data_IF_161492203890
#
_entry.id   IF_161492203890
#
_cell.length_a   1.000
_cell.length_b   1.000
_cell.length_c   1.000
_cell.angle_alpha   90.00
_cell.angle_beta   90.00
_cell.angle_gamma   90.00
#
_symmetry.space_group_name_H-M   'P 1'
#
loop_
_entity.id
_entity.type
_entity.pdbx_description
1 polymer ?
#
# COMPACT_ATOMS: atom_id res chain seq x y z
N UNK A 1 -34.57 38.92 22.47
CA UNK A 1 -34.65 37.95 21.71
C UNK A 1 -33.53 37.74 21.01
N UNK A 2 -32.58 36.62 21.63
CA UNK A 2 -31.16 36.21 21.10
C UNK A 2 -30.99 34.46 22.10
N UNK A 3 -30.54 33.27 21.31
CA UNK A 3 -30.22 32.17 21.29
C UNK A 3 -31.21 30.98 20.95
N UNK A 4 -31.03 31.42 19.24
CA UNK A 4 -31.44 30.02 18.74
C UNK A 4 -30.91 29.67 17.14
N UNK A 5 -29.40 29.78 17.01
CA UNK A 5 -28.94 29.90 15.69
C UNK A 5 -27.45 29.06 16.05
N UNK A 6 -26.77 28.13 17.02
CA UNK A 6 -25.24 27.88 17.21
C UNK A 6 -25.00 26.92 17.62
N UNK A 7 -25.74 26.06 17.17
CA UNK A 7 -25.53 24.35 17.82
C UNK A 7 -25.98 23.29 16.53
N UNK A 8 -25.90 23.81 15.31
CA UNK A 8 -25.88 22.84 14.12
C UNK A 8 -24.07 22.83 12.93
N UNK A 9 -23.40 23.38 13.93
CA UNK A 9 -22.32 23.60 13.21
C UNK A 9 -21.29 22.95 13.10
N UNK A 10 -21.49 21.79 14.52
CA UNK A 10 -20.09 21.20 15.52
C UNK A 10 -19.99 19.94 14.51
N UNK A 11 -21.10 19.33 13.88
CA UNK A 11 -21.16 17.69 13.33
C UNK A 11 -20.82 17.79 11.95
N UNK A 12 -19.77 18.48 11.43
CA UNK A 12 -19.45 18.27 9.91
C UNK A 12 -18.26 17.72 9.88
N UNK A 13 -17.71 17.99 10.58
CA UNK A 13 -16.14 17.52 10.35
C UNK A 13 -15.55 16.16 11.44
N UNK A 14 -16.53 14.97 10.79
CA UNK A 14 -16.00 13.78 10.74
C UNK A 14 -15.10 13.60 9.85
N UNK A 15 -13.98 13.68 10.01
CA UNK A 15 -12.72 13.69 9.31
C UNK A 15 -12.85 11.98 8.72
N UNK A 16 -13.50 11.80 7.62
CA UNK A 16 -13.35 9.86 7.26
C UNK A 16 -11.76 10.09 6.01
N UNK A 17 -11.03 9.90 7.12
CA UNK A 17 -9.98 9.44 6.55
C UNK A 17 -10.13 8.00 6.10
N UNK A 18 -9.90 8.22 4.42
CA UNK A 18 -10.33 6.59 4.20
C UNK A 18 -9.00 6.16 4.09
N UNK A 19 -9.49 4.79 3.86
CA UNK A 19 -8.10 3.20 4.42
C UNK A 19 -6.96 3.50 3.15
N UNK A 20 -5.93 3.23 3.78
CA UNK A 20 -4.66 2.89 2.76
C UNK A 20 -3.67 1.98 3.46
N UNK A 21 -4.33 1.15 3.74
CA UNK A 21 -3.45 -0.18 4.09
C UNK A 21 -4.12 -0.92 5.37
N UNK A 22 -4.71 -1.99 4.63
CA UNK A 22 -5.41 -2.90 5.51
C UNK A 22 -7.18 -2.25 5.64
N UNK A 23 -8.30 -2.80 4.64
CA UNK A 23 -9.73 -1.96 4.79
C UNK A 23 -10.11 -2.56 5.96
N UNK A 24 -10.63 -2.04 6.20
CA UNK A 24 -11.98 -2.32 7.22
C UNK A 24 -12.05 -4.27 7.57
N UNK A 25 -11.44 -4.51 8.60
CA UNK A 25 -12.05 -5.37 8.84
C UNK A 25 -11.11 -5.79 10.41
N UNK A 26 -11.97 -6.82 11.65
CA UNK A 26 -11.39 -7.25 12.84
C UNK A 26 -10.48 -8.16 12.54
N UNK A 27 -9.58 -8.49 13.31
CA UNK A 27 -8.53 -9.51 13.81
C UNK A 27 -9.21 -10.34 13.36
N UNK A 28 -10.42 -10.90 13.74
CA UNK A 28 -11.14 -12.25 13.13
C UNK A 28 -10.77 -12.49 12.03
N UNK A 29 -11.43 -11.35 10.96
CA UNK A 29 -11.47 -12.18 9.21
C UNK A 29 -9.58 -11.89 8.74
N UNK A 30 -8.43 -11.49 9.24
CA UNK A 30 -7.50 -11.45 8.64
C UNK A 30 -6.66 -13.15 9.56
N UNK A 31 -7.44 -13.69 10.57
CA UNK A 31 -7.14 -14.98 10.80
C UNK A 31 -8.27 -15.84 10.34
N UNK A 32 -9.48 -15.90 10.04
CA UNK A 32 -10.19 -16.15 8.82
C UNK A 32 -9.54 -16.69 7.60
N UNK A 33 -8.50 -15.56 7.05
CA UNK A 33 -8.29 -15.25 5.81
C UNK A 33 -7.25 -16.09 5.60
N UNK A 34 -6.31 -16.73 6.79
CA UNK A 34 -5.50 -17.21 7.14
C UNK A 34 -5.63 -18.95 6.17
N UNK A 35 -6.95 -19.70 7.05
CA UNK A 35 -7.76 -20.45 6.64
C UNK A 35 -8.39 -21.01 5.33
N UNK A 36 -8.20 -19.86 4.26
CA UNK A 36 -8.31 -20.00 2.87
C UNK A 36 -7.13 -20.14 1.98
N UNK A 37 -7.73 -20.88 0.62
CA UNK A 37 -6.89 -20.90 -0.29
C UNK A 37 -6.98 -19.46 -0.90
N UNK A 38 -5.73 -18.92 -1.36
CA UNK A 38 -5.65 -17.83 -2.39
C UNK A 38 -5.86 -17.76 -3.66
N UNK A 39 -6.82 -17.38 -4.26
CA UNK A 39 -7.19 -17.17 -5.72
C UNK A 39 -6.08 -16.16 -6.12
N UNK A 40 -5.63 -16.17 -7.21
CA UNK A 40 -4.68 -15.15 -7.61
C UNK A 40 -5.23 -14.68 -9.00
N UNK A 41 -6.21 -13.76 -9.29
CA UNK A 41 -6.82 -13.52 -10.56
C UNK A 41 -6.38 -12.88 -11.73
N UNK A 42 -5.83 -13.79 -12.73
CA UNK A 42 -5.44 -13.51 -13.94
C UNK A 42 -6.17 -12.56 -14.81
N UNK A 43 -5.37 -11.97 -15.67
CA UNK A 43 -6.46 -10.73 -16.50
C UNK A 43 -5.94 -11.17 -18.28
N UNK A 44 -6.37 -10.28 -18.67
CA UNK A 44 -6.08 -10.61 -20.44
C UNK A 44 -4.86 -10.09 -20.56
N UNK A 45 -4.23 -9.56 -19.42
CA UNK A 45 -3.02 -8.63 -19.95
C UNK A 45 -1.47 -9.31 -19.44
N UNK A 46 -0.78 -10.41 -20.04
CA UNK A 46 0.45 -11.17 -20.46
C UNK A 46 1.30 -10.68 -19.50
N UNK A 47 1.52 -9.38 -19.19
CA UNK A 47 2.61 -8.89 -18.95
C UNK A 47 2.52 -8.40 -17.32
N UNK A 48 1.21 -8.78 -17.30
CA UNK A 48 0.67 -8.07 -15.32
C UNK A 48 0.72 -10.23 -15.07
N UNK A 49 0.42 -10.72 -15.87
CA UNK A 49 -0.32 -12.23 -15.44
C UNK A 49 1.28 -13.15 -15.03
N UNK A 50 2.55 -12.94 -15.48
CA UNK A 50 3.82 -13.17 -15.48
C UNK A 50 4.48 -12.58 -14.48
N UNK A 51 4.11 -10.92 -14.37
CA UNK A 51 4.69 -10.37 -12.97
C UNK A 51 3.95 -10.80 -11.91
N UNK A 52 2.31 -10.72 -11.85
CA UNK A 52 1.66 -11.30 -10.63
C UNK A 52 2.36 -12.33 -10.28
N UNK A 53 2.31 -13.98 -11.27
CA UNK A 53 2.39 -14.89 -11.03
C UNK A 53 4.02 -14.55 -10.24
N UNK A 54 5.22 -14.19 -11.10
CA UNK A 54 6.52 -14.50 -10.28
C UNK A 54 6.27 -13.96 -8.98
N UNK A 55 5.99 -12.76 -8.67
CA UNK A 55 5.81 -12.10 -7.32
C UNK A 55 4.78 -13.17 -6.23
N UNK A 56 3.95 -13.55 -6.67
CA UNK A 56 3.61 -14.56 -5.16
C UNK A 56 4.56 -15.67 -5.11
N UNK A 57 4.54 -16.45 -6.21
CA UNK A 57 5.67 -17.60 -5.91
C UNK A 57 6.95 -17.69 -5.26
N UNK A 58 7.46 -16.36 -5.44
CA UNK A 58 8.67 -16.01 -4.90
C UNK A 58 8.83 -15.12 -3.11
N UNK A 59 7.22 -14.89 -2.99
CA UNK A 59 7.05 -13.96 -1.57
C UNK A 59 6.27 -13.97 -1.10
N UNK A 60 4.97 -14.72 -1.72
CA UNK A 60 3.58 -15.03 -0.71
C UNK A 60 3.91 -16.08 0.47
N UNK A 61 3.78 -15.84 1.15
CA UNK A 61 3.94 -16.58 3.04
C UNK A 61 2.91 -17.13 3.79
N UNK A 62 1.82 -15.92 3.34
CA UNK A 62 0.61 -16.11 4.61
C UNK A 62 -0.42 -17.47 4.81
N UNK A 63 -1.03 -17.39 3.65
CA UNK A 63 -1.55 -18.54 3.56
C UNK A 63 -1.54 -19.97 3.04
N UNK A 64 -2.14 -20.89 3.22
CA UNK A 64 -2.04 -22.70 2.86
C UNK A 64 -2.55 -22.24 1.27
N UNK A 65 -1.61 -22.92 0.17
CA UNK A 65 -1.99 -22.43 -1.05
C UNK A 65 -2.32 -21.71 -2.22
N UNK A 66 -2.17 -21.37 -3.19
CA UNK A 66 -2.35 -20.09 -4.03
C UNK A 66 -2.75 -21.00 -5.55
N UNK A 67 -3.44 -20.67 -6.04
CA UNK A 67 -4.27 -20.92 -7.31
C UNK A 67 -3.89 -19.58 -8.15
N UNK A 68 -4.01 -20.05 -10.03
CA UNK A 68 -3.46 -18.74 -10.57
C UNK A 68 -4.98 -18.70 -11.33
N UNK A 69 -5.75 -18.08 -11.82
CA UNK A 69 -7.04 -18.13 -12.16
C UNK A 69 -7.36 -17.44 -12.76
N UNK A 70 -7.88 -17.79 -13.72
CA UNK A 70 -8.33 -16.45 -14.89
C UNK A 70 -9.57 -15.60 -14.44
N UNK A 71 -10.01 -14.02 -14.86
CA UNK A 71 -11.04 -13.59 -14.40
C UNK A 71 -12.44 -14.62 -14.80
N UNK A 72 -12.32 -14.80 -16.26
CA UNK A 72 -13.64 -15.54 -16.89
C UNK A 72 -14.28 -17.08 -16.21
N UNK A 73 -13.08 -17.85 -15.80
CA UNK A 73 -13.24 -19.07 -15.15
C UNK A 73 -13.46 -18.91 -13.50
N UNK A 74 -14.16 -17.62 -12.62
CA UNK A 74 -14.15 -17.61 -11.53
C UNK A 74 -15.07 -18.21 -10.61
N UNK A 75 -16.36 -18.83 -11.66
CA UNK A 75 -17.61 -19.22 -11.53
C UNK A 75 -16.89 -20.79 -10.71
N UNK A 76 -15.77 -21.37 -10.96
CA UNK A 76 -15.75 -22.97 -10.18
C UNK A 76 -15.10 -22.16 -8.76
N UNK A 77 -14.94 -20.88 -8.20
CA UNK A 77 -14.13 -20.61 -7.40
C UNK A 77 -14.79 -19.67 -6.43
N UNK A 78 -16.29 -19.77 -7.08
CA UNK A 78 -16.85 -18.64 -5.83
C UNK A 78 -17.49 -19.63 -4.91
N UNK A 79 -16.73 -20.03 -4.14
CA UNK A 79 -17.08 -20.41 -2.70
C UNK A 79 -16.57 -19.75 -1.48
N UNK A 80 -17.11 -20.32 -0.22
CA UNK A 80 -16.81 -19.81 1.22
C UNK A 80 -15.18 -20.15 1.36
N UNK A 81 -14.43 -21.67 0.87
CA UNK A 81 -13.40 -21.27 1.22
C UNK A 81 -11.91 -20.50 0.49
N UNK A 82 -12.01 -19.66 -0.63
CA UNK A 82 -11.56 -19.14 -1.23
C UNK A 82 -11.55 -17.51 -0.75
N UNK A 83 -10.39 -17.18 -1.17
CA UNK A 83 -9.91 -15.57 -1.01
C UNK A 83 -9.14 -15.17 -2.52
N UNK A 84 -9.59 -13.61 -2.55
CA UNK A 84 -9.48 -13.15 -3.79
C UNK A 84 -8.05 -12.45 -3.94
N UNK A 85 -6.84 -12.71 -4.92
CA UNK A 85 -5.76 -11.41 -5.13
C UNK A 85 -5.86 -10.91 -6.00
N UNK A 86 -6.61 -9.92 -6.44
CA UNK A 86 -6.63 -8.96 -7.86
C UNK A 86 -5.94 -7.61 -7.68
N UNK A 87 -5.45 -7.14 -8.82
CA UNK A 87 -5.09 -5.56 -9.02
C UNK A 87 -6.56 -4.77 -8.89
N UNK A 88 -6.97 -3.70 -8.50
CA UNK A 88 -7.50 -2.77 -8.31
C UNK A 88 -6.92 -1.48 -9.38
N UNK A 89 -7.66 -0.84 -10.01
CA UNK A 89 -7.42 0.27 -10.66
C UNK A 89 -8.42 1.20 -10.16
N UNK A 90 -7.61 2.91 -9.64
CA UNK A 90 -8.03 4.34 -9.51
C UNK A 90 -8.67 4.67 -10.54
N UNK A 91 -9.79 5.38 -10.53
CA UNK A 91 -10.23 6.34 -11.88
C UNK A 91 -9.25 7.40 -12.12
N UNK A 92 -8.40 7.78 -11.01
CA UNK A 92 -7.18 8.76 -11.66
C UNK A 92 -5.92 8.00 -12.14
N UNK A 93 -6.00 6.34 -12.48
CA UNK A 93 -4.82 6.36 -13.15
C UNK A 93 -4.93 5.80 -14.35
N UNK A 94 -3.34 5.94 -14.69
CA UNK A 94 -3.07 5.87 -16.40
C UNK A 94 -3.20 4.33 -16.73
N UNK A 95 -3.22 3.23 -16.02
CA UNK A 95 -2.74 1.72 -16.23
C UNK A 95 -4.02 1.37 -17.46
N UNK A 96 -3.35 0.61 -18.31
CA UNK A 96 -4.10 0.20 -19.48
C UNK A 96 -4.58 -0.94 -19.20
N UNK A 97 -4.10 -1.75 -18.64
CA UNK A 97 -4.58 -3.39 -18.56
C UNK A 97 -6.17 -2.98 -17.99
N UNK A 98 -6.75 -4.53 -18.37
CA UNK A 98 -8.41 -4.12 -17.87
C UNK A 98 -8.72 -5.34 -16.62
N UNK A 99 -7.99 -4.63 -15.32
CA UNK A 99 -8.07 -5.01 -14.37
C UNK A 99 -9.33 -4.55 -13.13
N UNK A 100 -9.05 -4.93 -12.14
CA UNK A 100 -10.62 -5.00 -11.09
C UNK A 100 -10.72 -3.22 -10.63
N UNK A 101 -11.32 -3.23 -10.30
CA UNK A 101 -11.84 -2.06 -9.12
C UNK A 101 -12.30 -1.98 -7.67
N UNK A 102 -12.04 -0.94 -7.14
CA UNK A 102 -12.74 -0.84 -5.69
C UNK A 102 -13.51 0.52 -5.14
N UNK A 103 -14.85 -0.23 -4.48
CA UNK A 103 -15.54 1.68 -4.43
C UNK A 103 -14.81 2.33 -3.85
N UNK A 104 -13.54 2.34 -2.46
CA UNK A 104 -12.89 3.23 -1.94
C UNK A 104 -12.02 3.52 -3.01
N UNK A 105 -12.25 3.64 -4.35
CA UNK A 105 -11.07 4.15 -5.35
C UNK A 105 -9.54 3.91 -4.94
N UNK A 106 -9.29 2.31 -5.26
CA UNK A 106 -7.76 2.10 -4.41
C UNK A 106 -7.03 1.87 -5.97
N UNK A 107 -5.70 1.99 -5.95
CA UNK A 107 -4.68 1.60 -6.99
C UNK A 107 -3.63 0.98 -6.11
N UNK A 108 -3.96 -0.25 -6.46
CA UNK A 108 -2.69 -1.35 -6.12
C UNK A 108 -3.74 -2.95 -6.13
N UNK A 109 -2.51 -3.90 -5.46
CA UNK A 109 -3.17 -5.21 -5.26
C UNK A 109 -4.47 -5.21 -3.71
N UNK A 110 -5.41 -5.89 -3.82
CA UNK A 110 -6.35 -5.69 -3.02
C UNK A 110 -6.36 -7.81 -2.65
N UNK A 111 -6.91 -7.86 -1.58
CA UNK A 111 -7.43 -9.11 -1.16
C UNK A 111 -8.94 -8.86 -0.71
N UNK A 112 -9.38 -9.55 -1.33
CA UNK A 112 -10.98 -9.95 -0.51
C UNK A 112 -11.17 -11.23 -0.27
N UNK A 113 -12.05 -11.36 0.93
CA UNK A 113 -12.47 -12.52 1.55
C UNK A 113 -13.94 -12.49 1.05
N UNK A 114 -14.59 -13.67 0.31
CA UNK A 114 -16.22 -13.83 0.39
C UNK A 114 -15.85 -15.09 -0.80
N UNK A 115 -17.66 -15.47 -0.11
CA UNK A 115 -17.83 -17.05 -1.41
C UNK A 115 -18.27 -16.56 -2.91
N UNK A 116 -17.59 -14.95 -3.63
CA UNK A 116 -18.12 -14.44 -5.17
C UNK A 116 -17.12 -13.72 -5.40
N UNK A 117 -16.22 -13.84 -6.13
CA UNK A 117 -15.55 -12.86 -6.80
C UNK A 117 -16.37 -11.65 -7.24
N UNK A 118 -15.88 -10.58 -7.07
CA UNK A 118 -16.56 -9.11 -8.16
C UNK A 118 -15.31 -8.64 -8.12
N UNK A 119 -15.01 -8.13 -9.89
CA UNK A 119 -14.60 -6.98 -10.50
C UNK A 119 -14.89 -5.85 -9.59
N UNK A 120 -15.51 -5.36 -9.49
CA UNK A 120 -15.70 -3.97 -8.47
C UNK A 120 -15.95 -4.46 -6.72
N UNK A 121 -14.68 -4.69 -6.49
CA UNK A 121 -14.77 -5.30 -4.88
C UNK A 121 -15.66 -3.39 -3.98
N UNK A 122 -16.22 -4.46 -2.84
CA UNK A 122 -16.99 -3.73 -1.86
C UNK A 122 -16.39 -4.08 -0.86
N UNK A 123 -16.45 -2.68 0.00
CA UNK A 123 -15.72 -2.29 1.23
C UNK A 123 -15.84 -3.49 1.89
N UNK A 124 -17.04 -3.95 2.50
CA UNK A 124 -17.35 -4.77 3.21
C UNK A 124 -16.77 -6.27 3.17
N UNK A 125 -15.92 -6.49 1.65
CA UNK A 125 -15.67 -7.35 1.09
C UNK A 125 -13.91 -7.38 1.30
N UNK A 126 -13.32 -6.42 1.52
CA UNK A 126 -11.64 -6.04 1.80
C UNK A 126 -11.19 -6.93 3.23
N UNK A 127 -10.23 -7.54 2.90
CA UNK A 127 -9.64 -7.97 3.74
C UNK A 127 -7.98 -7.05 4.30
N UNK A 128 -7.22 -7.01 2.98
CA UNK A 128 -5.79 -5.87 2.88
C UNK A 128 -6.04 -5.45 1.87
N UNK A 129 -5.19 -4.26 1.16
CA UNK A 129 -4.83 -3.87 0.32
C UNK A 129 -3.22 -3.30 0.08
N UNK A 130 -2.66 -3.25 -1.00
CA UNK A 130 -1.32 -2.68 -1.09
C UNK A 130 -0.73 -1.39 -2.08
N UNK A 131 -0.47 -0.85 -1.82
CA UNK A 131 -0.56 0.46 -3.12
C UNK A 131 0.47 0.26 -3.99
N UNK A 132 0.16 0.69 -5.55
CA UNK A 132 1.19 1.19 -6.01
C UNK A 132 0.91 1.83 -6.83
N UNK A 133 1.96 2.56 -8.04
CA UNK A 133 2.38 3.43 -8.33
C UNK A 133 1.08 3.75 -9.06
N UNK A 134 0.59 4.75 -9.68
CA UNK A 134 -0.57 5.28 -10.88
C UNK A 134 0.11 5.41 -12.07
N UNK A 135 1.42 5.37 -12.32
CA UNK A 135 1.89 5.70 -13.66
C UNK A 135 2.51 3.67 -13.74
N UNK A 136 1.50 2.69 -14.05
CA UNK A 136 2.37 1.30 -14.35
C UNK A 136 1.65 1.54 -16.05
N UNK A 137 2.85 0.63 -16.61
CA UNK A 137 2.97 0.18 -17.76
C UNK A 137 3.57 -1.64 -17.90
N UNK A 138 4.18 -1.55 -19.07
CA UNK A 138 4.13 -3.09 -19.16
C UNK A 138 5.76 -3.46 -18.75
N UNK A 139 6.27 -2.88 -18.30
CA UNK A 139 7.90 -2.57 -17.49
C UNK A 139 7.81 -2.21 -16.07
N UNK A 140 6.95 -2.21 -15.36
CA UNK A 140 6.35 -1.53 -14.19
C UNK A 140 6.10 -2.71 -13.46
N UNK A 141 5.11 -3.65 -14.15
CA UNK A 141 4.48 -4.60 -13.53
C UNK A 141 5.15 -5.24 -12.11
N UNK A 142 6.33 -5.95 -12.60
CA UNK A 142 7.13 -6.66 -12.30
C UNK A 142 7.62 -6.07 -10.33
N UNK A 143 8.07 -4.87 -10.72
CA UNK A 143 8.67 -4.28 -9.45
C UNK A 143 7.47 -3.97 -8.60
N UNK A 144 6.79 -3.00 -9.47
CA UNK A 144 5.52 -2.96 -8.23
C UNK A 144 4.50 -3.90 -7.72
N UNK A 145 4.49 -5.13 -8.41
CA UNK A 145 3.60 -6.28 -7.73
C UNK A 145 4.16 -7.24 -6.68
N UNK A 146 5.98 -7.38 -6.95
CA UNK A 146 6.92 -7.57 -6.40
C UNK A 146 6.91 -6.78 -4.62
N UNK A 147 7.11 -5.31 -4.85
CA UNK A 147 6.97 -4.61 -3.56
C UNK A 147 5.73 -4.57 -3.42
N UNK A 148 4.43 -4.97 -3.66
CA UNK A 148 3.06 -5.00 -3.05
C UNK A 148 2.36 -6.14 -2.72
N UNK A 149 3.35 -7.48 -3.40
CA UNK A 149 2.49 -8.83 -2.69
C UNK A 149 3.51 -8.94 -1.08
N UNK A 150 4.93 -7.98 -1.13
CA UNK A 150 5.89 -8.38 -0.03
C UNK A 150 5.19 -6.97 1.06
N UNK A 151 4.60 -6.23 0.90
CA UNK A 151 3.64 -5.74 1.95
C UNK A 151 2.25 -6.02 2.49
N UNK A 152 1.81 -6.58 1.36
CA UNK A 152 0.82 -7.63 1.80
C UNK A 152 1.01 -8.55 2.94
N UNK A 153 2.42 -9.52 2.62
CA UNK A 153 2.59 -9.91 3.55
C UNK A 153 3.21 -9.62 5.40
N UNK A 154 3.87 -8.34 5.04
CA UNK A 154 4.44 -8.00 6.20
C UNK A 154 3.05 -7.19 7.02
N UNK A 155 1.92 -6.42 6.20
CA UNK A 155 1.15 -6.08 6.78
C UNK A 155 0.04 -7.20 7.47
N UNK A 156 0.03 -8.26 6.63
CA UNK A 156 -0.67 -9.69 7.51
C UNK A 156 0.21 -10.39 8.93
N UNK A 157 1.30 -10.43 8.48
CA UNK A 157 1.73 -11.11 9.53
C UNK A 157 1.82 -9.96 10.90
N UNK A 158 1.82 -8.59 10.52
CA UNK A 158 2.07 -7.97 11.87
C UNK A 158 0.36 -8.02 12.26
N UNK A 159 -0.32 -7.66 11.47
CA UNK A 159 -1.56 -7.86 12.02
C UNK A 159 -2.34 -9.01 12.70
N UNK A 160 -1.47 -10.39 12.47
CA UNK A 160 -1.88 -11.71 13.44
C UNK A 160 -1.58 -11.40 14.81
N UNK A 161 -0.23 -10.51 14.67
CA UNK A 161 0.55 -10.60 16.19
C UNK A 161 0.32 -9.56 16.78
N UNK A 162 -0.36 -8.97 16.66
CA UNK A 162 -1.05 -7.68 16.78
C UNK A 162 -2.88 -8.43 17.82
N UNK A 163 -2.55 -7.46 19.40
CA UNK A 163 -3.32 -8.30 20.51
C UNK A 163 -4.74 -7.86 20.25
N UNK A 164 -4.97 -6.73 19.53
CA UNK A 164 -7.08 -6.78 19.15
C UNK A 164 -6.85 -5.56 17.76
N UNK A 165 -7.92 -5.35 17.44
CA UNK A 165 -8.66 -4.39 16.11
C UNK A 165 -8.00 -3.18 16.40
N UNK A 166 -7.30 -2.60 17.29
CA UNK A 166 -6.91 -1.17 17.44
C UNK A 166 -5.74 -0.86 16.72
N UNK A 167 -4.46 -1.95 17.26
CA UNK A 167 -3.10 -2.40 16.78
C UNK A 167 -3.01 -2.74 15.52
N UNK A 168 -4.22 -2.89 14.28
CA UNK A 168 -3.89 -2.93 13.32
C UNK A 168 -4.84 -2.33 12.31
N UNK A 169 -5.38 -1.23 13.04
CA UNK A 169 -5.52 -0.10 12.39
C UNK A 169 -4.33 0.60 11.57
N UNK A 170 -4.96 1.43 10.39
CA UNK A 170 -3.89 1.82 9.94
C UNK A 170 -3.22 2.99 10.75
N UNK A 171 -3.12 3.73 11.61
CA UNK A 171 -2.54 4.62 12.28
C UNK A 171 -1.09 4.22 13.34
N UNK A 172 -2.12 3.08 13.85
CA UNK A 172 -1.19 1.80 14.80
C UNK A 172 -0.27 1.44 13.74
N UNK A 173 -0.59 1.19 12.83
CA UNK A 173 0.97 0.36 11.37
C UNK A 173 2.11 1.21 11.59
N UNK A 174 1.20 2.66 10.96
CA UNK A 174 1.90 3.41 10.13
C UNK A 174 2.83 4.55 11.63
N UNK A 175 2.64 4.28 12.70
CA UNK A 175 2.91 4.87 13.57
C UNK A 175 4.40 3.77 13.93
N UNK A 176 3.88 2.55 14.49
CA UNK A 176 4.95 1.47 14.83
C UNK A 176 5.86 1.17 14.08
N UNK A 177 5.27 1.05 12.27
CA UNK A 177 6.36 1.18 11.08
C UNK A 177 7.58 2.17 11.35
N UNK A 178 9.12 1.91 10.65
CA UNK A 178 9.04 0.22 10.47
C UNK A 178 9.09 -0.87 11.84
N UNK A 179 9.29 -1.76 11.78
CA UNK A 179 9.50 -2.89 12.94
C UNK A 179 10.73 -2.65 12.99
N UNK A 180 11.66 -3.52 11.72
CA UNK A 180 12.86 -2.78 11.88
C UNK A 180 13.83 -1.50 11.43
N UNK A 181 14.21 -0.98 12.72
CA UNK A 181 14.67 0.35 13.05
C UNK A 181 15.58 0.40 12.23
N UNK A 182 16.38 -0.25 12.39
CA UNK A 182 17.60 -0.06 11.21
C UNK A 182 17.76 0.52 9.75
N UNK A 183 16.29 0.17 9.32
CA UNK A 183 15.41 0.59 7.95
C UNK A 183 15.34 2.24 7.87
N UNK A 184 15.50 3.01 9.12
CA UNK A 184 15.66 4.43 9.32
C UNK A 184 17.08 4.75 9.07
N UNK A 185 18.29 4.10 8.85
CA UNK A 185 19.34 4.14 8.73
C UNK A 185 19.83 4.55 6.89
N UNK A 186 18.80 3.59 6.41
CA UNK A 186 18.84 3.56 4.79
C UNK A 186 18.89 4.68 4.12
N UNK A 187 19.75 4.54 3.05
CA UNK A 187 19.40 5.53 1.91
C UNK A 187 17.90 5.94 1.24
N UNK A 188 16.97 6.89 1.25
CA UNK A 188 16.24 7.15 0.14
C UNK A 188 16.37 7.30 -1.20
N UNK A 189 15.49 6.60 -2.30
CA UNK A 189 15.34 6.12 -3.21
C UNK A 189 14.10 7.41 -3.98
N UNK A 190 14.05 8.41 -4.63
CA UNK A 190 12.95 9.12 -4.93
C UNK A 190 13.41 9.02 -6.60
N UNK A 191 12.10 8.57 -7.35
CA UNK A 191 11.93 8.96 -9.05
C UNK A 191 12.34 10.40 -9.12
N UNK A 192 12.94 10.75 -10.27
CA UNK A 192 13.40 11.95 -10.49
C UNK A 192 12.18 12.98 -10.38
N UNK A 193 12.43 14.62 -9.92
CA UNK A 193 11.23 15.07 -9.93
C UNK A 193 9.59 14.73 -8.65
N UNK A 194 10.79 13.14 -8.16
CA UNK A 194 9.43 13.42 -7.19
C UNK A 194 9.86 14.10 -6.04
N UNK A 195 10.62 14.84 -5.61
CA UNK A 195 11.35 16.14 -4.36
C UNK A 195 10.29 17.41 -4.72
N UNK A 196 10.04 18.27 -3.42
CA UNK A 196 9.28 19.92 -3.53
C UNK A 196 9.96 19.78 -2.11
N UNK A 197 11.72 19.72 -1.89
CA UNK A 197 12.03 20.42 -0.75
C UNK A 197 12.63 22.21 -1.23
N UNK A 198 11.78 23.08 -0.81
CA UNK A 198 12.21 24.23 -0.91
C UNK A 198 12.94 25.11 0.49
N UNK A 199 14.08 25.40 0.70
CA UNK A 199 14.48 26.43 1.49
C UNK A 199 16.46 26.52 1.67
N UNK A 200 17.10 26.54 2.80
CA UNK A 200 18.32 26.75 2.69
C UNK A 200 18.95 24.81 3.13
N UNK A 201 18.16 24.24 4.05
CA UNK A 201 18.44 23.03 4.29
C UNK A 201 18.38 22.11 3.05
N UNK A 202 19.49 21.27 2.74
CA UNK A 202 19.58 19.87 1.86
C UNK A 202 18.37 18.88 2.49
N UNK A 203 17.93 17.84 1.52
CA UNK A 203 16.95 16.76 1.92
C UNK A 203 17.99 15.83 3.01
N UNK A 204 18.88 15.76 2.86
CA UNK A 204 20.00 14.87 3.56
C UNK A 204 20.32 15.76 4.88
N UNK A 205 20.39 17.17 4.80
CA UNK A 205 20.19 17.63 6.38
C UNK A 205 19.75 17.57 7.56
N UNK A 206 18.02 17.37 6.54
CA UNK A 206 16.96 17.49 6.81
C UNK A 206 16.06 16.05 7.37
N UNK A 207 17.09 15.12 6.54
CA UNK A 207 16.66 13.64 7.13
C UNK A 207 17.82 13.21 7.97
N UNK A 208 18.98 13.30 7.50
CA UNK A 208 19.73 12.82 8.77
C UNK A 208 20.66 11.75 7.54
N UNK A 209 20.45 11.75 6.76
CA UNK A 209 21.19 10.40 5.67
C UNK A 209 20.25 10.76 4.28
N UNK A 210 21.16 9.97 3.07
CA UNK A 210 21.33 10.27 2.32
C UNK A 210 19.82 10.01 1.15
N UNK A 211 19.20 11.11 0.57
CA UNK A 211 18.41 11.26 -0.21
C UNK A 211 18.61 11.43 -1.61
N UNK A 212 18.35 10.32 -2.54
CA UNK A 212 18.66 10.74 -4.10
C UNK A 212 17.48 10.59 -4.89
N UNK A 213 17.18 11.15 -6.21
CA UNK A 213 16.64 11.15 -7.10
C UNK A 213 17.56 10.61 -8.23
N UNK A 214 16.77 9.51 -8.66
CA UNK A 214 17.29 8.24 -9.55
C UNK A 214 15.91 8.10 -10.98
N UNK A 215 16.81 7.82 -11.70
CA UNK A 215 15.54 6.87 -12.70
C UNK A 215 15.25 6.25 -12.05
N UNK A 216 13.91 5.95 -12.77
CA UNK A 216 12.32 4.80 -12.09
C UNK A 216 13.05 3.33 -12.30
N UNK A 217 14.16 2.99 -13.74
CA UNK A 217 14.65 1.79 -14.20
C UNK A 217 15.56 1.70 -12.88
N UNK A 218 16.06 2.44 -12.56
CA UNK A 218 17.26 2.32 -11.18
C UNK A 218 16.69 2.14 -9.63
N UNK A 219 15.88 2.13 -9.49
CA UNK A 219 14.83 2.51 -8.30
C UNK A 219 13.79 0.71 -8.25
N UNK A 220 13.51 0.42 -9.67
CA UNK A 220 12.51 -1.20 -9.84
C UNK A 220 13.83 -2.14 -9.72
N UNK A 221 15.36 -1.86 -10.16
CA UNK A 221 16.62 -3.20 -10.22
C UNK A 221 16.90 -3.22 -9.03
N UNK A 222 16.39 -1.78 -7.84
CA UNK A 222 16.87 -1.73 -6.79
C UNK A 222 15.60 -2.42 -5.93
N UNK A 223 14.61 -2.73 -6.53
CA UNK A 223 13.14 -3.92 -5.72
C UNK A 223 13.74 -4.74 -5.93
N UNK A 224 13.81 -5.39 -7.50
CA UNK A 224 14.00 -6.42 -8.02
C UNK A 224 15.50 -7.51 -7.26
N UNK A 225 16.01 -6.35 -7.01
CA UNK A 225 17.33 -6.92 -6.62
C UNK A 225 17.67 -7.02 -4.99
N UNK A 226 16.77 -6.47 -4.30
CA UNK A 226 16.25 -6.78 -2.76
C UNK A 226 17.92 -5.43 -2.07
N UNK A 227 18.09 -4.12 -3.04
CA UNK A 227 19.27 -3.74 -2.80
C UNK A 227 18.94 -3.34 -1.31
N UNK A 228 19.56 -2.91 0.39
CA UNK A 228 19.26 -2.67 1.22
C UNK A 228 18.99 -1.08 1.53
N UNK A 229 17.78 -0.55 0.70
CA UNK A 229 17.41 0.94 1.11
C UNK A 229 15.90 0.76 0.80
N UNK A 230 15.59 2.65 0.80
CA UNK A 230 14.09 2.69 1.09
C UNK A 230 13.36 3.37 -0.37
N UNK A 231 12.92 3.43 -0.98
CA UNK A 231 12.05 3.68 -2.11
C UNK A 231 10.65 4.37 -2.04
N UNK A 232 10.70 5.76 -1.85
CA UNK A 232 9.78 6.71 -2.14
C UNK A 232 9.02 6.74 -3.19
N UNK A 233 7.40 6.12 -3.29
CA UNK A 233 6.31 6.26 -4.22
C UNK A 233 5.06 6.95 -3.50
N UNK A 234 3.85 7.26 -4.71
CA UNK A 234 3.01 7.86 -4.41
C UNK A 234 1.57 7.14 -5.30
N UNK A 235 0.70 7.29 -4.42
CA UNK A 235 -0.67 6.44 -5.17
C UNK A 235 -1.69 8.04 -5.01
N UNK A 236 -2.39 8.06 -5.92
CA UNK A 236 -3.66 8.75 -6.55
C UNK A 236 -4.63 8.15 -6.07
N UNK A 237 -6.03 8.50 -5.59
CA UNK A 237 -7.22 8.28 -5.47
C UNK A 237 -8.02 9.30 -5.71
N UNK A 238 -9.57 9.43 -5.81
CA UNK A 238 -10.26 10.13 -5.79
C UNK A 238 -10.26 11.08 -4.52
N UNK A 239 -10.17 10.69 -3.61
CA UNK A 239 -9.92 11.73 -2.04
C UNK A 239 -8.55 12.62 -1.98
N UNK A 240 -7.11 12.13 -2.76
CA UNK A 240 -6.10 12.83 -3.08
C UNK A 240 -4.61 11.79 -3.33
N UNK A 241 -3.93 12.15 -2.36
CA UNK A 241 -2.50 11.58 -2.48
C UNK A 241 -1.62 10.67 -1.39
N UNK A 242 -1.22 9.76 -1.88
CA UNK A 242 -1.04 8.71 -0.69
C UNK A 242 0.87 8.55 -1.03
N UNK A 243 1.33 9.29 0.18
CA UNK A 243 2.89 9.04 -0.19
C UNK A 243 3.32 7.94 0.61
N UNK A 244 4.09 7.07 0.23
CA UNK A 244 4.16 5.84 0.80
C UNK A 244 6.43 5.92 0.80
N UNK A 245 6.71 5.65 1.97
CA UNK A 245 8.04 4.84 1.87
C UNK A 245 8.08 3.27 1.86
N UNK A 246 8.65 3.00 1.75
CA UNK A 246 8.88 0.90 1.96
C UNK A 246 10.37 1.15 1.57
N UNK A 247 10.88 -0.17 2.47
CA UNK A 247 12.42 -0.77 2.53
C UNK A 247 12.11 -1.22 0.81
N UNK A 248 12.80 -1.86 0.21
CA UNK A 248 12.62 -2.93 -1.60
C UNK A 248 12.51 -3.86 -1.16
N UNK A 249 12.47 -4.32 0.38
CA UNK A 249 11.70 -5.76 0.63
C UNK A 249 10.22 -5.64 1.01
N UNK A 250 9.17 -4.00 0.66
CA UNK A 250 8.26 -4.32 1.12
C UNK A 250 7.63 -3.53 2.62
N UNK A 251 8.66 -3.74 3.27
CA UNK A 251 8.22 -2.97 4.71
C UNK A 251 8.03 -1.54 4.78
N UNK A 252 6.28 -1.46 5.05
CA UNK A 252 6.50 0.02 5.12
C UNK A 252 7.50 0.90 6.50
N UNK A 253 7.69 2.02 6.11
CA UNK A 253 8.58 3.03 6.79
C UNK A 253 7.36 4.14 7.54
N UNK A 254 7.29 4.94 6.02
CA UNK A 254 6.73 5.83 6.20
C UNK A 254 5.31 6.61 5.17
N UNK A 255 4.07 7.10 6.10
CA UNK A 255 2.85 6.89 5.10
C UNK A 255 2.21 8.36 5.56
N UNK A 256 2.02 8.96 4.54
CA UNK A 256 1.24 10.37 4.64
C UNK A 256 -0.09 10.33 3.36
N UNK A 257 -1.01 11.49 4.19
CA UNK A 257 -2.06 11.62 2.93
C UNK A 257 -1.93 13.23 2.78
N UNK A 258 -2.12 13.46 1.44
CA UNK A 258 -1.75 14.91 1.18
C UNK A 258 -3.33 14.99 0.52
N UNK A 259 -2.81 16.45 -0.04
CA UNK A 259 -3.87 16.71 -1.79
C UNK A 259 -3.53 16.13 -2.99
N UNK A 260 -4.54 16.12 -3.64
CA UNK A 260 -4.18 15.37 -5.17
C UNK A 260 -2.84 15.91 -5.45
N UNK A 261 -2.60 17.11 -5.32
CA UNK A 261 -1.70 17.97 -6.00
C UNK A 261 -0.36 18.20 -5.50
N UNK A 262 -0.46 17.82 -4.09
CA UNK A 262 0.67 17.54 -3.63
C UNK A 262 1.07 16.03 -3.30
N UNK A 263 1.85 15.16 -4.17
CA UNK A 263 2.32 13.57 -3.89
C UNK A 263 3.62 13.81 -3.94
N UNK A 264 4.65 15.08 -3.81
CA UNK A 264 5.96 14.90 -3.88
C UNK A 264 6.28 14.70 -2.63
N UNK A 265 7.55 14.29 -2.66
CA UNK A 265 8.62 14.11 -1.26
C UNK A 265 8.62 15.75 -0.80
N UNK A 266 8.14 15.97 0.42
CA UNK A 266 8.24 17.02 1.03
C UNK A 266 8.94 17.56 2.26
N UNK A 267 9.44 18.09 3.06
CA UNK A 267 10.10 18.92 4.11
C UNK A 267 9.02 18.14 5.10
N UNK A 268 8.43 18.56 5.17
CA UNK A 268 7.40 17.82 5.93
C UNK A 268 7.37 16.45 6.25
N UNK A 269 7.60 15.43 5.40
CA UNK A 269 7.59 14.04 5.25
C UNK A 269 9.21 13.76 5.95
N UNK A 270 10.44 14.73 4.99
CA UNK A 270 11.26 13.88 6.05
C UNK A 270 11.65 14.52 6.78
N UNK A 271 10.95 15.34 7.93
CA UNK A 271 11.23 15.90 8.86
C UNK A 271 10.45 14.85 10.17
N UNK A 272 9.45 14.24 9.79
CA UNK A 272 8.55 13.06 10.26
C UNK A 272 9.14 12.11 10.24
N UNK A 273 10.33 11.48 9.30
CA UNK A 273 10.99 10.62 9.12
C UNK A 273 12.27 10.29 9.93
N UNK A 274 12.71 12.05 10.12
CA UNK A 274 13.96 12.16 11.38
C UNK A 274 13.41 11.89 12.53
N UNK A 275 12.20 12.52 12.89
CA UNK A 275 11.13 12.51 14.50
C UNK A 275 11.28 11.09 14.69
N UNK A 276 11.01 10.28 13.75
CA UNK A 276 11.23 8.28 14.03
C UNK A 276 12.10 8.28 14.64
N UNK A 277 13.35 8.45 13.51
CA UNK A 277 14.73 7.95 13.73
C UNK A 277 15.30 8.64 15.20
N UNK A 278 15.06 9.78 15.52
CA UNK A 278 15.54 10.38 16.82
C UNK A 278 14.33 9.44 17.95
N UNK A 279 13.62 9.09 17.90
CA UNK A 279 12.72 8.36 18.70
C UNK A 279 13.29 7.10 18.65
N UNK A 280 13.61 6.52 18.02
CA UNK A 280 13.94 4.79 17.77
C UNK A 280 15.56 4.99 18.21
N UNK A 281 16.40 6.13 18.03
CA UNK A 281 17.35 5.75 18.98
C UNK A 281 17.25 6.07 20.45
N UNK A 282 16.40 6.29 21.25
CA UNK A 282 16.39 6.29 22.43
C UNK A 282 15.56 5.37 23.15
N UNK A 283 14.84 4.14 22.48
CA UNK A 283 14.35 3.12 22.35
C UNK A 283 15.75 1.78 22.85
#
# INVERSE_FOLDING_TARGET
MKKSALTLLSLLFAFTTFSQIGFKKKKEDIEKFKDTRLVVVLTTDSSYNASIKHAVESYWTFSSGVEFIDDTAMKAYNKPEFSYLFFSKSKGSKIRAKVGSCEEDFNGLLITNGAKFKKKAALEDLVAGAYCSNAIDTFDWLPELTRAVQMLNHYLNQAIESPNDKGISKSAIAQAAPLDKNLLEKKIYVPIRGMKIKGKEGPEEIYGNEVEEMDIDEIYESIVTRKDNLVFFYSKDENGCNKIITSTTGELVYYSSAAIDDCQLSIKDLKELRTKKEKAAKE
#
